data_IF_958639030826
#
_entry.id   IF_958639030826
#
_cell.length_a   1.000
_cell.length_b   1.000
_cell.length_c   1.000
_cell.angle_alpha   90.00
_cell.angle_beta   90.00
_cell.angle_gamma   90.00
#
_symmetry.space_group_name_H-M   'P 1'
#
loop_
_entity.id
_entity.type
_entity.pdbx_description
1 polymer ?
#
# COMPACT_ATOMS: atom_id res chain seq x y z
N UNK A 1 -6.13 -31.28 10.00
CA UNK A 1 -4.66 -31.23 8.57
C UNK A 1 -6.00 -29.99 8.26
N UNK A 2 -4.77 -28.72 8.71
CA UNK A 2 -5.53 -27.25 7.86
C UNK A 2 -4.44 -27.08 6.81
N UNK A 3 -4.82 -27.60 5.42
CA UNK A 3 -4.53 -27.54 4.63
C UNK A 3 -4.16 -25.86 4.19
N UNK A 4 -2.90 -25.08 4.52
CA UNK A 4 -2.58 -23.86 3.87
C UNK A 4 -2.12 -24.07 2.33
N UNK A 5 -3.29 -23.73 1.61
CA UNK A 5 -3.17 -23.74 0.11
C UNK A 5 -2.53 -22.38 -0.12
N UNK A 6 -1.51 -21.92 -0.43
CA UNK A 6 -0.52 -21.25 -0.74
C UNK A 6 -0.71 -20.52 -2.33
N UNK A 7 -2.59 -20.04 -2.30
CA UNK A 7 -3.12 -19.15 -3.31
C UNK A 7 -2.21 -18.32 -3.49
N UNK A 8 -2.50 -17.74 -4.58
CA UNK A 8 -1.16 -16.15 -4.97
C UNK A 8 -2.67 -15.40 -5.16
N UNK A 9 -2.33 -14.18 -5.09
CA UNK A 9 -3.12 -12.99 -5.43
C UNK A 9 -4.28 -13.26 -6.29
N UNK A 10 -3.04 -13.23 -8.00
CA UNK A 10 -3.94 -13.39 -9.25
C UNK A 10 -5.15 -14.74 -9.51
N UNK A 11 -4.62 -15.81 -8.86
CA UNK A 11 -5.42 -17.00 -8.96
C UNK A 11 -6.74 -16.86 -7.98
N UNK A 12 -6.98 -15.68 -6.69
CA UNK A 12 -7.46 -15.66 -6.11
C UNK A 12 -8.46 -14.78 -7.42
N UNK A 13 -8.14 -13.28 -7.88
CA UNK A 13 -8.37 -12.58 -8.57
C UNK A 13 -9.43 -12.95 -9.63
N UNK A 14 -8.56 -14.22 -10.20
CA UNK A 14 -9.25 -14.75 -11.13
C UNK A 14 -10.48 -15.79 -11.07
N UNK A 15 -10.70 -16.38 -9.57
CA UNK A 15 -11.72 -17.18 -9.16
C UNK A 15 -12.80 -15.89 -9.17
N UNK A 16 -12.57 -14.73 -8.17
CA UNK A 16 -13.39 -13.95 -8.03
C UNK A 16 -13.96 -13.66 -9.45
N UNK A 17 -13.32 -13.33 -10.35
CA UNK A 17 -13.76 -12.65 -11.75
C UNK A 17 -14.81 -13.54 -12.32
N UNK A 18 -14.96 -14.99 -11.99
CA UNK A 18 -15.35 -16.25 -12.51
C UNK A 18 -17.20 -16.33 -11.87
N UNK A 19 -17.21 -15.16 -10.38
CA UNK A 19 -18.13 -15.50 -9.61
C UNK A 19 -19.75 -14.46 -10.38
N UNK A 20 -20.88 -15.28 -10.68
CA UNK A 20 -22.11 -14.67 -10.96
C UNK A 20 -22.14 -13.30 -10.32
N UNK A 21 -22.61 -12.79 -11.05
CA UNK A 21 -22.75 -10.63 -10.58
C UNK A 21 -23.57 -10.79 -9.08
N UNK A 22 -24.89 -11.89 -8.78
CA UNK A 22 -25.00 -11.64 -7.30
C UNK A 22 -24.24 -11.71 -6.78
N UNK A 23 -23.35 -13.04 -6.53
CA UNK A 23 -22.01 -13.51 -5.85
C UNK A 23 -21.20 -11.93 -5.57
N UNK A 24 -20.64 -11.80 -6.84
CA UNK A 24 -20.06 -10.33 -6.91
C UNK A 24 -20.21 -9.60 -5.80
N UNK A 25 -21.51 -9.51 -5.97
CA UNK A 25 -22.36 -7.87 -5.26
C UNK A 25 -22.31 -8.23 -3.44
N UNK A 26 -22.69 -10.11 -3.08
CA UNK A 26 -22.64 -10.44 -1.68
C UNK A 26 -21.10 -9.91 -1.41
N UNK A 27 -20.11 -10.60 -1.89
CA UNK A 27 -18.58 -10.56 -1.76
C UNK A 27 -18.28 -8.85 -1.35
N UNK A 28 -19.01 -8.25 -2.02
CA UNK A 28 -18.33 -6.69 -2.11
C UNK A 28 -19.20 -5.93 -0.74
N UNK A 29 -19.97 -6.31 -0.19
CA UNK A 29 -20.79 -6.33 0.37
C UNK A 29 -20.23 -7.04 1.98
N UNK A 30 -19.41 -7.97 1.63
CA UNK A 30 -19.24 -9.01 2.97
C UNK A 30 -17.45 -8.25 2.80
N UNK A 31 -16.68 -8.31 2.11
CA UNK A 31 -15.45 -7.41 1.95
C UNK A 31 -15.26 -6.21 2.02
N UNK A 32 -16.28 -5.06 2.80
CA UNK A 32 -16.19 -3.61 3.09
C UNK A 32 -14.90 -3.08 3.21
N UNK A 33 -14.90 -1.32 3.39
CA UNK A 33 -14.09 -1.03 3.81
C UNK A 33 -13.70 -1.00 5.33
N UNK A 34 -14.68 -1.10 6.36
CA UNK A 34 -14.80 -1.94 7.59
C UNK A 34 -13.89 -2.95 7.33
N UNK A 35 -14.14 -4.13 7.30
CA UNK A 35 -13.57 -5.22 7.26
C UNK A 35 -12.00 -5.03 7.18
N UNK A 36 -11.74 -4.60 5.79
CA UNK A 36 -10.24 -4.13 5.28
C UNK A 36 -9.61 -3.69 6.15
N UNK A 37 -10.48 -2.43 6.86
CA UNK A 37 -9.11 -1.20 7.62
C UNK A 37 -9.10 -2.10 8.93
N UNK A 38 -9.50 -3.24 9.66
CA UNK A 38 -9.77 -3.75 10.53
C UNK A 38 -9.00 -4.86 10.60
N UNK A 39 -9.29 -5.47 9.74
CA UNK A 39 -7.96 -6.48 8.91
C UNK A 39 -6.48 -6.09 9.17
N UNK A 40 -6.84 -4.76 7.86
CA UNK A 40 -5.03 -3.86 8.14
C UNK A 40 -4.53 -3.55 9.21
N UNK A 41 -5.15 -3.21 10.71
CA UNK A 41 -5.17 -2.84 11.56
C UNK A 41 -4.05 -4.21 12.28
N UNK A 42 -4.88 -5.25 11.96
CA UNK A 42 -4.09 -6.41 12.93
C UNK A 42 -3.27 -7.30 11.72
N UNK A 43 -2.84 -6.61 10.87
CA UNK A 43 -1.99 -7.71 10.23
C UNK A 43 -0.70 -6.73 10.22
N UNK A 44 -1.38 -5.43 9.94
CA UNK A 44 -0.02 -3.92 9.74
C UNK A 44 1.10 -3.50 10.98
N UNK A 45 1.69 -3.59 11.14
CA UNK A 45 2.41 -3.32 12.19
C UNK A 45 2.78 -1.90 12.62
N UNK A 46 2.48 -1.95 14.20
CA UNK A 46 2.41 -0.26 14.39
C UNK A 46 3.78 0.53 13.57
N UNK A 47 4.34 0.08 13.12
CA UNK A 47 5.56 0.69 12.60
C UNK A 47 5.79 0.89 10.64
N UNK A 48 4.88 -0.11 10.39
CA UNK A 48 4.38 -0.08 9.13
C UNK A 48 3.37 0.85 8.81
N UNK A 49 2.45 1.23 9.65
CA UNK A 49 1.62 2.32 9.86
C UNK A 49 2.04 3.43 10.26
N UNK A 50 3.16 3.85 10.98
CA UNK A 50 3.69 4.81 11.08
C UNK A 50 4.46 5.18 9.63
N UNK A 51 5.17 4.41 8.94
CA UNK A 51 5.93 4.40 7.80
C UNK A 51 4.91 4.66 6.69
N UNK A 52 3.39 4.17 6.66
CA UNK A 52 2.98 4.68 5.45
C UNK A 52 1.97 6.29 5.85
N UNK A 53 1.82 6.63 6.91
CA UNK A 53 1.63 8.17 7.36
C UNK A 53 2.15 9.01 7.91
N UNK A 54 3.39 8.66 7.52
CA UNK A 54 4.84 9.49 7.86
C UNK A 54 4.49 10.58 6.77
N UNK A 55 5.02 11.95 7.09
CA UNK A 55 4.77 13.04 6.48
C UNK A 55 5.48 12.46 4.87
N UNK A 56 4.81 13.07 4.00
CA UNK A 56 5.57 12.65 2.76
C UNK A 56 5.85 14.62 2.19
N UNK A 57 6.95 14.60 1.09
CA UNK A 57 7.44 15.69 0.83
C UNK A 57 6.23 16.64 -0.02
N UNK A 58 5.84 17.74 -0.26
CA UNK A 58 4.76 18.42 -1.05
C UNK A 58 5.39 18.87 -2.16
N UNK A 59 5.16 19.11 -3.17
CA UNK A 59 5.75 19.73 -4.58
C UNK A 59 6.16 20.65 -4.59
N UNK A 60 6.18 21.66 -3.63
CA UNK A 60 7.04 22.85 -3.18
C UNK A 60 8.46 22.35 -2.76
N UNK A 61 8.60 21.46 -1.37
CA UNK A 61 9.24 20.90 -0.39
C UNK A 61 10.38 20.14 -1.21
N UNK A 62 10.11 19.10 -2.16
CA UNK A 62 10.45 18.49 -3.46
C UNK A 62 11.48 19.29 -4.11
N UNK A 63 10.88 20.13 -4.61
CA UNK A 63 11.37 21.36 -5.76
C UNK A 63 12.67 21.86 -4.51
N UNK A 64 12.25 22.45 -3.63
CA UNK A 64 13.37 23.05 -2.87
C UNK A 64 14.37 22.16 -2.87
N UNK A 65 14.12 20.76 -2.36
CA UNK A 65 14.73 20.00 -1.74
C UNK A 65 16.04 19.29 -2.79
N UNK A 66 15.24 19.62 -4.28
CA UNK A 66 16.39 19.30 -5.32
C UNK A 66 17.40 20.30 -5.83
N UNK A 67 16.79 21.33 -5.62
CA UNK A 67 17.49 22.72 -5.74
C UNK A 67 18.55 22.69 -4.38
N UNK A 68 18.91 22.67 -3.45
CA UNK A 68 19.32 22.33 -2.32
C UNK A 68 20.66 21.18 -2.60
N UNK A 69 20.31 19.61 -3.42
CA UNK A 69 20.63 18.85 -3.45
C UNK A 69 21.84 18.91 -4.53
N UNK A 70 21.84 19.87 -5.49
CA UNK A 70 22.05 20.74 -6.74
C UNK A 70 23.45 21.31 -5.90
N UNK A 71 23.04 22.24 -4.95
CA UNK A 71 23.86 22.98 -4.93
C UNK A 71 25.25 22.48 -3.58
N UNK A 72 24.82 21.26 -2.73
CA UNK A 72 25.41 20.43 -2.22
C UNK A 72 26.58 19.69 -3.06
N UNK A 73 26.17 18.89 -3.75
CA UNK A 73 26.49 18.21 -5.10
C UNK A 73 28.06 19.02 -5.36
N UNK A 74 27.61 20.55 -6.05
CA UNK A 74 28.65 21.29 -6.44
C UNK A 74 29.51 21.44 -5.38
N UNK A 75 29.23 21.76 -4.32
CA UNK A 75 30.06 21.35 -2.85
C UNK A 75 30.96 20.73 -2.81
N UNK A 76 30.63 19.34 -2.91
CA UNK A 76 31.45 17.99 -2.40
C UNK A 76 32.73 18.20 -3.57
N UNK A 77 32.10 19.13 -5.12
CA UNK A 77 32.56 18.57 -6.12
C UNK A 77 34.05 19.67 -6.23
N UNK A 78 34.29 20.69 -5.21
CA UNK A 78 34.67 22.09 -5.36
C UNK A 78 35.98 21.29 -4.19
N UNK A 79 36.13 20.51 -3.16
CA UNK A 79 37.12 20.03 -2.43
C UNK A 79 38.44 18.50 -2.90
#
# INVERSE_FOLDING_TARGET
MELMVKIGYNEILNLVKQLPAAKLKQLQATIDQDFISKKASEEISELQNFLLTAPVMTNSELKEFKENRKSFDKWRMKN
#
